data_IF_475905675764
#
_entry.id   IF_475905675764
#
_cell.length_a   1.000
_cell.length_b   1.000
_cell.length_c   1.000
_cell.angle_alpha   90.00
_cell.angle_beta   90.00
_cell.angle_gamma   90.00
#
_symmetry.space_group_name_H-M   'P 1'
#
loop_
_entity.id
_entity.type
_entity.pdbx_description
1 polymer ?
#
# COMPACT_ATOMS: atom_id res chain seq x y z
N UNK A 1 -27.26 14.28 -38.06
CA UNK A 1 -28.29 14.45 -38.00
C UNK A 1 -29.27 12.84 -37.45
N UNK A 2 -29.59 12.74 -36.40
CA UNK A 2 -30.69 12.14 -35.83
C UNK A 2 -31.86 11.19 -36.49
N UNK A 3 -31.38 9.82 -36.30
CA UNK A 3 -32.41 8.92 -37.03
C UNK A 3 -33.30 8.25 -35.99
N UNK A 4 -34.74 8.25 -36.55
CA UNK A 4 -35.49 7.44 -35.39
C UNK A 4 -35.11 5.89 -35.51
N UNK A 5 -35.26 5.91 -34.11
CA UNK A 5 -34.93 4.25 -33.53
C UNK A 5 -35.95 3.42 -34.04
N UNK A 6 -35.75 2.26 -34.82
CA UNK A 6 -36.27 1.68 -35.13
C UNK A 6 -37.07 0.51 -33.95
N UNK A 7 -38.31 -0.60 -34.85
CA UNK A 7 -38.63 -1.05 -33.71
C UNK A 7 -37.56 -2.50 -33.59
N UNK A 8 -37.51 -3.26 -32.34
CA UNK A 8 -36.81 -4.55 -32.18
C UNK A 8 -37.08 -5.65 -32.92
N UNK A 9 -36.03 -6.36 -33.52
CA UNK A 9 -36.21 -6.97 -34.38
C UNK A 9 -35.00 -8.47 -34.56
N UNK A 10 -34.82 -9.61 -35.08
CA UNK A 10 -33.85 -10.38 -35.32
C UNK A 10 -32.75 -9.60 -36.55
N UNK A 11 -31.53 -8.87 -36.17
CA UNK A 11 -30.52 -8.83 -36.92
C UNK A 11 -30.50 -9.70 -37.97
N UNK A 12 -30.67 -9.34 -39.36
CA UNK A 12 -29.67 -10.18 -40.47
C UNK A 12 -28.71 -10.88 -39.97
N UNK A 13 -28.16 -11.82 -39.82
CA UNK A 13 -27.16 -12.65 -40.38
C UNK A 13 -26.50 -12.56 -41.34
N UNK A 14 -25.30 -12.54 -42.10
CA UNK A 14 -24.89 -13.44 -43.54
C UNK A 14 -24.56 -14.88 -42.99
N UNK A 15 -23.88 -14.98 -41.92
CA UNK A 15 -22.95 -15.99 -41.66
C UNK A 15 -23.25 -16.64 -40.01
N UNK A 16 -22.90 -17.93 -39.74
CA UNK A 16 -22.45 -18.46 -38.32
C UNK A 16 -20.80 -18.75 -38.83
N UNK A 17 -20.30 -17.99 -37.90
CA UNK A 17 -18.83 -17.91 -38.09
C UNK A 17 -17.66 -18.84 -36.45
N UNK A 18 -16.87 -19.50 -36.79
CA UNK A 18 -16.34 -19.53 -35.55
C UNK A 18 -15.09 -18.51 -35.32
N UNK A 19 -15.29 -18.53 -33.84
CA UNK A 19 -14.54 -17.23 -32.92
C UNK A 19 -13.93 -17.56 -32.21
N UNK A 20 -12.38 -17.61 -31.56
CA UNK A 20 -11.99 -18.21 -30.43
C UNK A 20 -12.32 -16.67 -29.61
N UNK A 21 -13.06 -17.03 -28.29
CA UNK A 21 -12.66 -16.05 -27.34
C UNK A 21 -13.27 -16.51 -25.92
N UNK A 22 -12.69 -16.02 -25.04
CA UNK A 22 -13.19 -16.55 -23.52
C UNK A 22 -12.36 -18.43 -23.54
N UNK A 23 -11.63 -18.06 -23.79
CA UNK A 23 -10.95 -19.39 -24.07
C UNK A 23 -10.52 -20.97 -24.50
N UNK A 24 -12.38 -20.32 -25.26
CA UNK A 24 -12.67 -21.58 -26.27
C UNK A 24 -13.20 -21.25 -27.20
N UNK A 25 -13.42 -22.01 -28.26
CA UNK A 25 -13.93 -21.99 -29.96
C UNK A 25 -15.38 -21.42 -29.57
N UNK A 26 -15.96 -20.68 -30.06
CA UNK A 26 -17.76 -20.59 -29.80
C UNK A 26 -18.34 -20.16 -31.41
N UNK A 27 -19.32 -20.47 -31.99
CA UNK A 27 -19.97 -20.03 -33.01
C UNK A 27 -20.19 -18.66 -32.78
N UNK A 28 -20.02 -17.80 -33.78
CA UNK A 28 -20.29 -16.22 -33.88
C UNK A 28 -21.08 -15.71 -34.69
N UNK A 29 -22.15 -14.94 -34.79
CA UNK A 29 -23.04 -14.21 -35.57
C UNK A 29 -22.34 -13.21 -36.44
N UNK A 30 -22.11 -13.43 -38.17
CA UNK A 30 -21.29 -12.42 -38.77
C UNK A 30 -22.33 -11.39 -39.36
N UNK A 31 -22.29 -10.66 -39.30
CA UNK A 31 -23.41 -9.16 -39.16
C UNK A 31 -22.71 -8.68 -39.98
N UNK A 32 -22.84 -7.76 -41.56
CA UNK A 32 -22.89 -6.80 -42.33
C UNK A 32 -23.27 -5.75 -41.54
N UNK A 33 -22.35 -4.09 -41.92
CA UNK A 33 -22.94 -3.35 -40.89
C UNK A 33 -24.10 -3.28 -41.65
N UNK A 34 -24.23 -2.64 -43.01
CA UNK A 34 -24.98 -1.84 -43.75
C UNK A 34 -26.17 -2.70 -44.07
N UNK A 35 -26.50 -4.02 -43.38
CA UNK A 35 -27.82 -4.49 -43.03
C UNK A 35 -28.38 -4.04 -41.49
N UNK A 36 -27.87 -3.56 -40.69
CA UNK A 36 -28.54 -2.99 -39.53
C UNK A 36 -29.12 -1.64 -39.10
N UNK A 37 -29.82 -1.30 -38.92
CA UNK A 37 -30.30 0.41 -38.72
C UNK A 37 -30.77 0.61 -36.67
N UNK A 38 -30.35 1.97 -36.64
CA UNK A 38 -30.94 2.91 -35.23
C UNK A 38 -31.98 1.52 -35.05
N UNK A 39 -31.85 1.33 -33.63
CA UNK A 39 -32.52 0.46 -32.67
C UNK A 39 -32.11 -0.90 -32.80
N UNK A 40 -31.24 -1.48 -33.50
CA UNK A 40 -30.84 -2.67 -33.68
C UNK A 40 -30.19 -3.42 -32.64
N UNK A 41 -30.08 -4.23 -32.32
CA UNK A 41 -29.50 -4.43 -30.71
C UNK A 41 -28.60 -6.00 -31.28
N UNK A 42 -27.47 -6.37 -31.37
CA UNK A 42 -26.86 -7.43 -31.67
C UNK A 42 -25.87 -8.12 -30.12
N UNK A 43 -26.30 -9.38 -29.74
CA UNK A 43 -25.44 -9.95 -28.57
C UNK A 43 -24.54 -10.49 -29.25
N UNK A 44 -23.22 -10.53 -28.16
CA UNK A 44 -22.30 -11.46 -28.97
C UNK A 44 -22.48 -12.85 -28.14
N UNK A 45 -21.73 -13.94 -28.67
CA UNK A 45 -20.81 -13.70 -29.62
C UNK A 45 -21.40 -13.34 -31.39
N UNK A 46 -20.40 -12.17 -31.46
CA UNK A 46 -20.69 -11.38 -33.12
C UNK A 46 -19.86 -10.69 -33.61
N UNK A 47 -19.43 -11.22 -34.82
CA UNK A 47 -18.66 -10.19 -35.54
C UNK A 47 -19.19 -9.12 -36.11
N UNK A 48 -19.02 -7.71 -36.34
CA UNK A 48 -20.01 -6.40 -37.11
C UNK A 48 -18.73 -6.70 -38.29
N UNK A 49 -19.24 -6.67 -39.79
CA UNK A 49 -17.93 -6.94 -40.69
C UNK A 49 -18.58 -5.28 -41.34
N UNK A 50 -17.59 -4.07 -41.21
CA UNK A 50 -17.90 -2.69 -42.12
C UNK A 50 -16.78 -2.32 -42.93
N UNK A 51 -17.11 -1.80 -44.12
CA UNK A 51 -15.97 -1.44 -45.18
C UNK A 51 -14.64 -1.14 -44.64
N UNK A 52 -14.31 -0.74 -43.95
CA UNK A 52 -13.30 -0.02 -43.14
C UNK A 52 -13.18 -0.34 -41.66
N UNK A 53 -13.60 -1.24 -41.23
CA UNK A 53 -13.55 -2.01 -39.98
C UNK A 53 -14.33 -3.22 -39.19
N UNK A 54 -13.91 -3.63 -38.27
CA UNK A 54 -14.68 -4.95 -37.98
C UNK A 54 -14.72 -5.10 -36.32
N UNK A 55 -15.81 -5.27 -35.71
CA UNK A 55 -16.08 -4.57 -34.67
C UNK A 55 -16.53 -5.74 -33.94
N UNK A 56 -15.80 -6.76 -32.91
CA UNK A 56 -16.05 -8.21 -31.92
C UNK A 56 -16.67 -7.29 -31.22
N UNK A 57 -18.06 -7.96 -30.72
CA UNK A 57 -18.91 -8.24 -30.02
C UNK A 57 -18.87 -9.69 -29.22
N UNK A 58 -18.02 -9.73 -27.83
CA UNK A 58 -17.70 -10.66 -27.08
C UNK A 58 -18.56 -11.39 -26.39
N UNK A 59 -18.75 -12.58 -25.98
CA UNK A 59 -20.05 -13.17 -25.05
C UNK A 59 -20.20 -12.24 -23.92
N UNK A 60 -21.42 -12.17 -23.47
CA UNK A 60 -22.08 -11.11 -22.56
C UNK A 60 -22.28 -9.84 -22.56
N UNK A 61 -21.65 -9.40 -23.92
CA UNK A 61 -21.69 -7.78 -24.08
C UNK A 61 -22.88 -7.88 -25.72
N UNK A 62 -23.32 -6.56 -25.44
CA UNK A 62 -24.41 -6.23 -26.72
C UNK A 62 -23.66 -4.62 -27.33
N UNK A 63 -23.78 -5.43 -28.72
CA UNK A 63 -24.17 -3.98 -29.52
C UNK A 63 -25.18 -3.26 -29.71
N UNK A 64 -25.28 -2.28 -29.67
CA UNK A 64 -27.08 -1.35 -29.72
C UNK A 64 -26.41 0.42 -31.00
N UNK A 65 -27.22 -0.06 -32.11
CA UNK A 65 -27.25 0.64 -33.12
C UNK A 65 -28.14 2.20 -32.19
N UNK A 66 -27.19 3.23 -32.02
CA UNK A 66 -28.09 4.69 -31.36
C UNK A 66 -29.24 5.31 -32.62
N UNK A 67 -29.30 6.24 -32.13
CA UNK A 67 -29.99 7.32 -33.24
C UNK A 67 -28.95 8.31 -34.41
N UNK A 68 -28.08 8.01 -33.71
CA UNK A 68 -26.77 8.41 -34.12
C UNK A 68 -26.06 7.78 -35.16
N UNK A 69 -26.30 6.71 -35.24
CA UNK A 69 -25.84 5.56 -36.25
C UNK A 69 -24.42 5.01 -35.82
N UNK A 70 -23.83 5.74 -34.35
CA UNK A 70 -22.97 4.90 -33.58
C UNK A 70 -23.29 3.61 -33.27
N UNK A 71 -22.08 2.23 -33.26
CA UNK A 71 -22.42 1.08 -32.35
C UNK A 71 -22.26 1.98 -30.62
N UNK A 72 -22.80 1.31 -30.43
CA UNK A 72 -22.33 1.05 -28.47
C UNK A 72 -22.20 0.14 -27.94
N UNK A 73 -21.19 -0.71 -26.86
CA UNK A 73 -21.19 -1.99 -26.74
C UNK A 73 -21.58 -1.75 -25.29
N UNK A 74 -23.03 -2.17 -24.93
CA UNK A 74 -22.76 -2.49 -23.15
C UNK A 74 -22.39 -3.86 -23.04
N UNK A 75 -22.09 -4.16 -21.71
CA UNK A 75 -21.68 -5.32 -21.28
C UNK A 75 -23.05 -5.93 -20.10
N UNK A 76 -23.36 -6.74 -20.98
CA UNK A 76 -24.57 -7.35 -20.18
C UNK A 76 -24.55 -8.17 -18.94
N UNK A 77 -23.59 -9.02 -19.61
CA UNK A 77 -23.13 -9.44 -18.04
C UNK A 77 -22.41 -9.39 -17.34
N UNK A 78 -22.29 -9.20 -16.37
CA UNK A 78 -21.05 -8.69 -15.26
C UNK A 78 -19.97 -10.00 -15.57
N UNK A 79 -18.50 -9.01 -15.40
CA UNK A 79 -17.55 -10.12 -15.80
C UNK A 79 -17.64 -10.65 -14.40
N UNK A 80 -17.45 -11.88 -14.13
CA UNK A 80 -16.96 -12.63 -13.05
C UNK A 80 -15.31 -12.02 -12.21
N UNK A 81 -15.57 -11.65 -12.06
CA UNK A 81 -13.64 -11.12 -11.69
C UNK A 81 -13.16 -12.64 -10.89
N UNK A 82 -12.99 -13.34 -10.98
CA UNK A 82 -11.85 -14.34 -10.54
C UNK A 82 -10.59 -13.98 -10.95
N UNK A 83 -10.28 -13.21 -9.54
CA UNK A 83 -9.04 -13.32 -9.41
C UNK A 83 -8.95 -14.43 -9.75
N UNK A 84 -8.23 -14.38 -10.52
CA UNK A 84 -6.78 -16.12 -11.07
C UNK A 84 -5.82 -16.13 -10.38
N UNK A 85 -5.75 -15.41 -9.24
CA UNK A 85 -4.21 -15.37 -8.18
C UNK A 85 -4.66 -16.38 -7.34
N UNK A 86 -4.20 -17.72 -7.90
CA UNK A 86 -4.22 -18.93 -6.67
C UNK A 86 -3.00 -18.54 -5.92
N UNK A 87 -2.78 -19.03 -5.02
CA UNK A 87 -1.29 -19.29 -4.43
C UNK A 87 0.04 -19.58 -4.98
N UNK A 88 0.18 -20.15 -6.15
CA UNK A 88 0.63 -20.96 -7.48
C UNK A 88 1.34 -19.48 -7.83
N UNK A 89 2.63 -19.86 -8.30
CA UNK A 89 3.59 -18.35 -8.67
C UNK A 89 3.15 -18.21 -9.52
N UNK A 90 2.92 -17.36 -10.66
CA UNK A 90 2.51 -16.77 -11.96
C UNK A 90 3.14 -15.45 -12.26
N UNK A 91 3.65 -15.65 -13.35
CA UNK A 91 5.17 -14.39 -13.47
C UNK A 91 4.20 -13.46 -13.51
N UNK A 92 3.10 -13.17 -14.58
CA UNK A 92 2.61 -11.68 -14.70
C UNK A 92 2.17 -11.15 -12.77
N UNK A 93 1.77 -12.13 -12.26
CA UNK A 93 0.71 -11.67 -11.31
C UNK A 93 1.94 -11.28 -9.76
N UNK A 94 3.44 -12.39 -10.02
CA UNK A 94 4.52 -11.38 -9.38
C UNK A 94 5.02 -10.48 -9.77
N UNK A 95 5.25 -9.97 -11.19
CA UNK A 95 5.33 -8.50 -11.28
C UNK A 95 4.33 -7.36 -10.67
N UNK A 96 3.46 -7.80 -10.58
CA UNK A 96 2.31 -7.05 -10.53
C UNK A 96 2.29 -6.75 -8.51
N UNK A 97 2.35 -7.72 -8.20
CA UNK A 97 2.06 -7.61 -6.42
C UNK A 97 3.72 -7.01 -6.44
N UNK A 98 4.33 -7.63 -6.82
CA UNK A 98 5.56 -6.83 -6.80
C UNK A 98 5.40 -5.62 -6.86
N UNK A 99 5.23 -4.49 -7.70
CA UNK A 99 4.65 -3.00 -8.17
C UNK A 99 3.76 -3.01 -7.23
N UNK A 100 2.75 -3.63 -6.43
CA UNK A 100 2.12 -3.29 -5.53
C UNK A 100 2.46 -3.08 -4.40
N UNK A 101 3.62 -3.78 -4.05
CA UNK A 101 4.00 -3.41 -2.32
C UNK A 101 5.16 -2.57 -2.74
N UNK A 102 5.81 -2.74 -3.82
CA UNK A 102 6.70 -0.57 -4.12
C UNK A 102 5.78 -0.13 -4.06
N UNK A 103 4.69 0.43 -4.62
CA UNK A 103 3.67 1.14 -4.84
C UNK A 103 3.14 1.98 -3.63
N UNK A 104 2.96 0.59 -2.79
CA UNK A 104 2.41 1.18 -0.98
C UNK A 104 3.44 1.82 -0.19
N UNK A 105 5.08 1.24 -0.69
CA UNK A 105 5.47 2.03 0.22
C UNK A 105 6.35 3.60 -0.22
N UNK A 106 6.18 3.72 -1.63
CA UNK A 106 6.11 5.05 -3.07
C UNK A 106 4.76 5.85 -1.85
N UNK A 107 3.68 5.44 -1.65
CA UNK A 107 2.88 6.31 -1.26
C UNK A 107 2.68 6.73 0.35
N UNK A 108 3.92 5.46 1.19
CA UNK A 108 4.46 6.08 2.46
C UNK A 108 4.92 7.25 2.45
N UNK A 109 5.85 7.06 1.52
CA UNK A 109 7.39 8.28 1.25
C UNK A 109 6.07 9.71 1.12
N UNK A 110 5.37 9.77 -0.11
CA UNK A 110 4.75 10.79 -0.48
C UNK A 110 3.81 11.47 0.59
N UNK A 111 3.37 10.24 1.29
CA UNK A 111 2.93 10.85 2.81
C UNK A 111 3.50 11.11 4.02
N UNK A 112 4.54 10.96 3.89
CA UNK A 112 5.81 11.53 4.96
C UNK A 112 6.24 13.22 4.48
N UNK A 113 6.93 13.09 3.04
CA UNK A 113 7.44 14.04 2.16
C UNK A 113 6.21 15.09 2.75
N UNK A 114 5.20 15.06 2.49
CA UNK A 114 4.02 16.10 2.56
C UNK A 114 3.76 16.66 3.63
N UNK A 115 3.94 15.65 5.14
CA UNK A 115 3.18 15.69 6.45
C UNK A 115 4.59 16.45 7.25
N UNK A 116 5.67 16.27 6.69
CA UNK A 116 6.92 16.49 7.58
C UNK A 116 7.01 18.33 8.17
N UNK A 117 7.46 18.31 9.33
CA UNK A 117 7.95 19.24 9.71
C UNK A 117 9.52 19.82 9.21
N UNK A 118 10.21 18.98 9.57
CA UNK A 118 11.64 19.51 9.21
C UNK A 118 11.97 19.23 7.76
N UNK A 119 13.35 20.12 7.57
CA UNK A 119 13.61 20.25 6.21
C UNK A 119 14.12 19.13 5.38
N UNK A 120 14.63 18.70 6.44
CA UNK A 120 15.58 17.17 6.21
C UNK A 120 14.75 16.21 5.65
N UNK A 121 13.20 16.15 5.85
CA UNK A 121 12.48 14.89 5.83
C UNK A 121 11.76 15.93 4.40
N UNK A 122 11.28 16.66 4.33
CA UNK A 122 10.41 17.34 3.55
C UNK A 122 11.00 17.71 2.47
N UNK A 123 12.17 18.18 2.13
CA UNK A 123 12.80 19.00 0.89
C UNK A 123 14.16 18.05 0.67
N UNK A 124 14.69 17.85 1.64
CA UNK A 124 16.16 16.79 1.29
C UNK A 124 15.91 15.50 1.15
N UNK A 125 14.61 15.23 1.79
CA UNK A 125 14.38 13.97 1.21
C UNK A 125 15.19 12.52 2.01
N UNK A 126 15.76 12.71 3.05
CA UNK A 126 16.53 11.95 3.72
C UNK A 126 15.88 11.54 5.13
N UNK A 127 14.63 10.37 3.89
CA UNK A 127 13.72 9.12 4.38
C UNK A 127 13.60 8.13 3.71
N UNK A 128 13.00 6.61 4.22
CA UNK A 128 12.78 5.62 4.17
C UNK A 128 11.90 5.31 4.16
N UNK A 129 10.71 4.47 3.74
CA UNK A 129 9.30 3.97 3.89
C UNK A 129 9.58 2.62 3.12
N UNK A 130 9.30 1.36 4.38
CA UNK A 130 9.49 0.06 4.11
C UNK A 130 8.07 -0.57 4.19
N UNK A 131 8.36 -1.66 3.54
CA UNK A 131 7.15 -3.15 3.87
C UNK A 131 7.99 -4.13 4.44
N UNK A 132 7.57 -5.19 5.78
CA UNK A 132 8.20 -5.94 6.31
C UNK A 132 7.63 -7.45 6.13
N UNK A 133 7.71 -8.60 6.13
CA UNK A 133 6.85 -9.41 6.57
C UNK A 133 6.84 -9.92 8.23
N UNK A 134 5.75 -10.68 8.88
CA UNK A 134 5.64 -11.15 9.71
C UNK A 134 7.01 -11.00 10.67
N UNK A 135 7.67 -11.42 10.43
CA UNK A 135 9.39 -12.54 11.15
C UNK A 135 9.96 -10.71 10.49
N UNK A 136 9.67 -9.77 10.26
CA UNK A 136 10.46 -8.43 9.75
C UNK A 136 11.86 -8.53 9.32
N UNK A 137 11.46 -9.74 7.77
CA UNK A 137 12.10 -9.18 7.02
C UNK A 137 11.26 -8.48 5.94
N UNK A 138 12.71 -7.56 4.55
CA UNK A 138 11.83 -6.39 4.17
C UNK A 138 11.42 -7.15 3.05
N UNK A 139 10.16 -6.91 2.25
CA UNK A 139 8.81 -6.72 1.36
C UNK A 139 9.68 -6.05 0.43
N UNK A 140 9.59 -4.60 0.92
CA UNK A 140 9.38 -3.89 -0.42
C UNK A 140 10.07 -2.44 0.10
N UNK A 141 10.44 -1.54 -0.07
CA UNK A 141 10.72 -0.34 0.08
C UNK A 141 11.30 1.08 -1.15
N UNK A 142 10.52 2.08 -0.51
CA UNK A 142 10.83 2.99 -1.36
C UNK A 142 12.15 3.50 -2.09
N UNK A 143 12.62 3.68 -2.90
CA UNK A 143 13.85 4.07 -3.68
C UNK A 143 14.24 5.54 -3.11
N UNK A 144 14.63 6.11 -1.94
CA UNK A 144 14.98 7.32 -1.34
C UNK A 144 16.24 7.03 -0.57
N UNK A 145 16.50 6.24 -0.02
CA UNK A 145 18.14 6.87 0.98
C UNK A 145 18.27 4.81 1.13
N UNK A 146 19.45 4.29 0.14
CA UNK A 146 19.75 2.69 0.51
C UNK A 146 20.20 2.55 1.55
N UNK A 147 21.12 3.40 2.15
CA UNK A 147 21.89 3.28 3.78
C UNK A 147 20.99 2.98 5.01
N UNK A 148 19.83 3.19 4.21
CA UNK A 148 18.21 2.46 5.53
C UNK A 148 17.92 1.48 5.49
N UNK A 149 18.21 0.47 4.13
CA UNK A 149 17.44 -0.31 4.10
C UNK A 149 17.99 -1.67 4.07
N UNK A 150 19.41 -1.99 4.91
CA UNK A 150 20.05 -2.79 5.65
C UNK A 150 19.62 -2.90 6.78
N UNK A 151 19.26 -1.23 7.50
CA UNK A 151 19.11 -1.90 9.08
C UNK A 151 17.98 -1.54 9.86
N UNK A 152 17.12 -0.90 8.75
CA UNK A 152 15.11 -0.83 8.99
C UNK A 152 15.09 -2.12 9.62
N UNK A 153 15.65 -3.10 8.88
CA UNK A 153 15.43 -4.80 9.15
C UNK A 153 15.57 -5.26 10.77
N UNK A 154 16.67 -5.02 11.28
CA UNK A 154 17.27 -4.80 12.36
C UNK A 154 16.33 -4.10 13.36
N UNK A 155 16.06 -2.93 13.38
CA UNK A 155 15.12 -2.10 13.86
C UNK A 155 13.48 -2.69 13.99
N UNK A 156 12.84 -3.39 13.17
CA UNK A 156 11.84 -3.96 13.46
C UNK A 156 11.64 -5.19 14.33
N UNK A 157 12.91 -6.74 13.63
CA UNK A 157 13.20 -7.20 14.35
C UNK A 157 13.49 -6.89 15.78
N UNK A 158 14.26 -5.71 16.25
CA UNK A 158 14.46 -5.32 17.97
C UNK A 158 12.80 -5.46 18.45
N UNK A 159 11.90 -4.61 18.03
CA UNK A 159 10.91 -4.07 18.46
C UNK A 159 9.89 -5.33 18.57
N UNK A 160 9.88 -6.43 17.17
CA UNK A 160 9.77 -7.78 17.72
C UNK A 160 9.65 -8.60 18.66
N UNK A 161 11.10 -8.46 18.82
CA UNK A 161 11.71 -9.33 19.61
C UNK A 161 11.56 -8.93 21.76
N UNK A 162 11.64 -7.22 21.79
CA UNK A 162 11.15 -6.52 22.73
C UNK A 162 9.78 -6.21 23.75
N UNK A 163 9.11 -6.59 22.55
CA UNK A 163 7.50 -6.28 22.68
C UNK A 163 6.08 -7.92 22.23
N UNK A 164 7.59 -9.09 22.24
CA UNK A 164 6.45 -10.40 21.84
C UNK A 164 5.42 -10.73 23.15
N UNK A 165 4.18 -10.77 22.47
CA UNK A 165 3.25 -10.88 23.27
C UNK A 165 2.83 -10.35 24.28
N UNK A 166 2.96 -8.66 23.44
CA UNK A 166 2.45 -7.57 24.26
C UNK A 166 1.91 -6.98 22.98
N UNK A 167 2.44 -6.51 22.08
CA UNK A 167 1.91 -5.85 20.60
C UNK A 167 -0.08 -5.79 20.69
N UNK A 168 -0.40 -4.93 20.38
CA UNK A 168 -2.16 -4.59 20.43
C UNK A 168 -2.19 -4.20 18.75
N UNK A 169 -3.10 -4.27 18.32
CA UNK A 169 -4.01 -3.18 17.52
C UNK A 169 -3.86 -1.92 17.26
N UNK A 170 -3.31 -1.33 16.66
CA UNK A 170 -3.02 0.30 17.18
C UNK A 170 -1.55 0.59 17.71
N UNK A 171 -0.96 -0.12 18.51
CA UNK A 171 0.43 0.16 18.65
C UNK A 171 1.17 0.72 17.45
N UNK A 172 2.12 1.94 18.22
CA UNK A 172 3.26 2.30 17.22
C UNK A 172 4.19 2.21 18.18
N UNK A 173 5.54 2.00 17.54
CA UNK A 173 6.93 1.87 18.43
C UNK A 173 7.98 2.78 17.80
N UNK A 174 8.83 3.72 18.55
CA UNK A 174 9.79 3.83 17.80
C UNK A 174 11.09 3.94 18.73
N UNK A 175 12.37 3.79 18.05
CA UNK A 175 13.59 3.73 17.75
C UNK A 175 14.72 4.93 17.22
N UNK A 176 15.92 4.59 17.45
CA UNK A 176 16.61 5.14 16.79
C UNK A 176 18.76 5.14 17.33
N UNK A 177 18.44 3.55 18.21
CA UNK A 177 19.48 3.31 18.74
C UNK A 177 20.66 2.79 17.61
N UNK A 178 21.77 2.87 17.84
CA UNK A 178 22.50 2.28 16.52
C UNK A 178 22.89 0.64 16.23
N UNK A 179 23.31 0.48 18.25
CA UNK A 179 23.34 -0.62 18.53
C UNK A 179 22.15 -1.87 17.58
N UNK A 180 21.09 -1.80 17.70
CA UNK A 180 19.61 -1.97 17.36
C UNK A 180 18.85 -1.87 16.15
N UNK A 181 19.54 -2.01 14.93
CA UNK A 181 19.18 -1.46 14.20
C UNK A 181 19.34 0.20 13.48
N UNK A 182 19.32 1.25 14.33
CA UNK A 182 19.91 2.93 13.99
C UNK A 182 20.94 2.86 12.85
N UNK A 183 20.91 3.80 12.36
CA UNK A 183 22.77 4.25 11.15
C UNK A 183 23.40 5.07 12.37
N UNK A 184 22.05 6.04 13.18
CA UNK A 184 23.05 7.35 13.76
C UNK A 184 21.83 8.05 14.44
N UNK A 185 21.58 8.44 15.55
CA UNK A 185 20.81 9.10 16.34
C UNK A 185 19.81 9.55 15.78
N UNK A 186 20.00 10.66 15.23
CA UNK A 186 19.15 11.19 13.98
C UNK A 186 18.15 10.64 13.25
N UNK A 187 18.75 9.35 12.64
CA UNK A 187 17.77 8.82 11.69
C UNK A 187 16.81 7.79 12.66
N UNK A 188 15.49 8.56 12.73
CA UNK A 188 14.48 7.77 13.78
C UNK A 188 13.47 6.95 13.13
N UNK A 189 12.97 5.79 13.32
CA UNK A 189 12.33 4.74 13.07
C UNK A 189 10.99 4.39 13.89
N UNK A 190 9.92 4.64 12.96
CA UNK A 190 8.75 4.58 13.58
C UNK A 190 8.24 3.40 12.87
N UNK A 191 7.58 2.33 13.66
CA UNK A 191 7.25 0.99 13.22
C UNK A 191 5.42 0.28 13.77
N UNK A 192 4.86 -0.03 12.91
CA UNK A 192 3.75 -0.25 13.55
C UNK A 192 3.44 -1.55 12.85
N UNK A 193 2.82 -2.12 13.93
CA UNK A 193 2.76 -3.91 13.87
C UNK A 193 1.22 -3.43 13.28
N UNK A 194 1.08 -4.63 11.98
CA UNK A 194 -0.48 -4.47 11.45
C UNK A 194 -1.18 -6.00 11.64
N UNK A 195 -2.17 -5.77 11.52
CA UNK A 195 -3.44 -7.25 11.60
C UNK A 195 -4.34 -6.96 10.96
N UNK A 196 -4.20 -8.12 10.54
CA UNK A 196 -5.08 -8.15 8.86
C UNK A 196 -5.48 -9.76 9.36
N UNK A 197 -6.62 -9.78 9.20
CA UNK A 197 -7.72 -10.84 9.78
C UNK A 197 -9.12 -11.19 10.56
N UNK A 198 -9.48 -9.60 10.59
CA UNK A 198 -11.05 -9.75 10.94
C UNK A 198 -11.75 -8.48 9.86
N UNK A 199 -12.66 -8.68 9.23
CA UNK A 199 -13.19 -7.34 8.94
C UNK A 199 -13.59 -6.55 9.44
N UNK A 200 -12.92 -5.38 8.71
CA UNK A 200 -13.21 -3.84 9.46
C UNK A 200 -14.80 -4.14 8.85
N UNK A 201 -15.80 -3.05 10.25
CA UNK A 201 -16.85 -2.59 10.04
C UNK A 201 -16.53 -1.59 8.41
N UNK A 202 -17.14 -2.06 7.87
CA UNK A 202 -17.50 -1.19 6.59
C UNK A 202 -17.62 0.17 7.17
N UNK A 203 -17.23 1.40 6.53
CA UNK A 203 -17.79 3.13 6.96
C UNK A 203 -19.11 2.59 6.08
N UNK A 204 -20.32 2.91 6.88
CA UNK A 204 -21.48 2.77 6.67
C UNK A 204 -21.69 4.42 5.87
N UNK A 205 -22.86 4.63 4.69
CA UNK A 205 -22.87 5.73 3.92
C UNK A 205 -24.02 6.34 4.23
N UNK A 206 -23.83 7.11 5.33
CA UNK A 206 -24.54 8.53 6.66
C UNK A 206 -23.97 8.96 7.42
N UNK A 207 -23.12 9.98 7.02
CA UNK A 207 -23.21 10.99 8.00
C UNK A 207 -21.86 12.22 7.37
N UNK A 208 -22.54 13.30 7.19
CA UNK A 208 -21.51 14.63 6.86
C UNK A 208 -21.03 14.89 8.18
N UNK A 209 -19.83 15.49 8.16
CA UNK A 209 -19.21 16.63 8.69
C UNK A 209 -18.49 16.04 10.32
N UNK A 210 -17.14 15.99 10.37
CA UNK A 210 -16.57 16.05 11.64
C UNK A 210 -16.10 14.64 11.72
N UNK A 211 -14.71 14.32 11.51
CA UNK A 211 -13.91 13.10 11.86
C UNK A 211 -12.98 13.81 13.10
N UNK A 212 -13.39 12.74 13.72
CA UNK A 212 -12.76 12.60 15.48
C UNK A 212 -13.08 11.23 15.66
N UNK A 213 -11.95 9.98 15.84
CA UNK A 213 -12.10 8.65 17.21
C UNK A 213 -12.72 8.28 16.58
N UNK A 214 -12.26 7.19 16.05
CA UNK A 214 -12.29 5.16 16.60
C UNK A 214 -13.47 4.86 16.22
N UNK A 215 -12.56 4.06 14.92
CA UNK A 215 -12.68 2.38 14.53
C UNK A 215 -11.73 2.13 14.83
N UNK A 216 -11.61 1.75 16.58
CA UNK A 216 -10.67 1.54 17.19
C UNK A 216 -10.53 -0.11 16.53
N UNK A 217 -9.87 -0.54 15.88
CA UNK A 217 -9.45 -2.73 15.69
C UNK A 217 -9.81 -2.84 17.50
N UNK A 218 -10.71 -4.24 17.33
CA UNK A 218 -11.01 -4.45 18.30
C UNK A 218 -9.28 -5.19 19.31
N UNK A 219 -9.44 -5.66 20.44
CA UNK A 219 -7.69 -6.15 21.38
C UNK A 219 -7.79 -7.24 20.25
N UNK A 220 -6.42 -7.35 20.27
CA UNK A 220 -5.72 -9.45 19.51
C UNK A 220 -6.22 -9.87 20.91
N UNK A 221 -6.98 -10.70 20.16
CA UNK A 221 -6.77 -12.48 20.86
C UNK A 221 -6.17 -12.83 21.31
N UNK A 222 -6.00 -13.31 22.45
CA UNK A 222 -4.77 -14.38 23.02
C UNK A 222 -3.75 -14.71 21.67
N UNK A 223 -2.80 -14.67 21.74
CA UNK A 223 -2.10 -15.45 21.12
C UNK A 223 -1.86 -14.92 19.13
N UNK A 224 -2.38 -14.01 19.28
CA UNK A 224 -2.67 -13.14 17.60
C UNK A 224 -1.61 -12.35 17.16
N UNK A 225 -1.20 -12.35 16.45
CA UNK A 225 0.51 -11.70 16.05
C UNK A 225 0.40 -10.97 14.72
N UNK A 226 1.31 -9.93 14.91
CA UNK A 226 1.07 -9.16 13.28
C UNK A 226 1.64 -9.93 12.56
N UNK A 227 0.77 -9.57 11.50
CA UNK A 227 1.44 -10.32 9.60
C UNK A 227 2.15 -9.75 9.33
N UNK A 228 2.10 -8.34 9.38
CA UNK A 228 3.28 -7.51 8.53
C UNK A 228 3.58 -6.66 9.45
N UNK A 229 4.91 -5.63 8.77
CA UNK A 229 5.15 -4.39 9.98
C UNK A 229 5.63 -3.61 8.89
N UNK A 230 4.70 -1.98 8.69
CA UNK A 230 5.26 -0.87 8.35
C UNK A 230 6.23 -0.16 8.83
N UNK A 231 7.37 0.34 8.44
CA UNK A 231 8.03 0.82 9.09
C UNK A 231 8.64 2.10 8.23
N UNK A 232 8.81 3.54 8.42
CA UNK A 232 9.46 4.79 8.23
C UNK A 232 10.16 5.32 9.22
N UNK A 233 11.31 5.60 8.24
CA UNK A 233 12.76 5.85 9.31
C UNK A 233 12.70 7.59 8.40
N UNK A 234 13.28 8.78 9.27
CA UNK A 234 13.70 10.07 9.04
C UNK A 234 14.41 10.75 9.78
N UNK A 235 15.48 11.19 8.99
CA UNK A 235 16.19 12.08 9.58
C UNK A 235 15.99 13.81 10.11
N UNK A 236 16.30 13.23 11.36
CA UNK A 236 16.02 14.46 12.57
C UNK A 236 16.78 15.49 12.69
N UNK A 237 16.69 17.06 12.16
CA UNK A 237 17.63 17.82 12.05
C UNK A 237 18.45 18.08 13.11
N UNK A 238 17.96 17.50 14.38
CA UNK A 238 18.59 17.67 16.07
C UNK A 238 18.17 16.88 16.56
N UNK A 239 18.61 15.89 17.56
CA UNK A 239 17.92 14.91 18.68
C UNK A 239 18.66 15.43 19.30
N UNK A 240 19.49 16.43 19.90
CA UNK A 240 20.22 17.21 21.09
C UNK A 240 21.54 16.50 20.84
N UNK A 241 22.75 16.64 21.73
CA UNK A 241 23.80 16.10 21.57
C UNK A 241 24.64 17.59 21.77
N UNK A 242 26.20 17.06 21.89
CA UNK A 242 27.03 17.99 21.93
C UNK A 242 27.18 19.61 21.50
N UNK A 243 27.06 19.45 20.16
CA UNK A 243 26.91 20.62 19.17
C UNK A 243 25.23 20.48 18.49
N UNK A 244 24.55 22.06 18.21
CA UNK A 244 23.81 21.76 17.19
C UNK A 244 23.86 21.54 15.76
N UNK A 245 22.73 20.68 15.57
CA UNK A 245 22.69 19.97 14.41
C UNK A 245 22.41 18.47 14.25
N UNK A 246 22.89 17.42 13.44
CA UNK A 246 22.39 16.15 13.86
C UNK A 246 23.78 15.13 13.89
N UNK A 247 25.05 15.88 13.54
CA UNK A 247 25.94 14.89 13.60
C UNK A 247 27.71 16.28 14.20
N UNK A 248 27.28 15.33 15.87
CA UNK A 248 28.19 16.06 16.76
C UNK A 248 29.81 15.52 16.46
N UNK A 249 30.62 16.51 15.61
CA UNK A 249 31.80 15.98 15.04
C UNK A 249 33.10 15.37 16.03
N UNK A 250 33.14 16.12 17.63
CA UNK A 250 33.97 15.99 18.42
C UNK A 250 33.28 14.80 19.65
N UNK A 251 32.63 14.04 19.27
CA UNK A 251 31.81 13.27 20.38
C UNK A 251 32.80 12.39 20.54
N UNK A 252 32.67 11.54 21.72
CA UNK A 252 33.35 10.50 21.73
C UNK A 252 32.80 8.96 22.00
N UNK A 253 31.49 9.23 22.52
CA UNK A 253 30.84 8.91 23.08
C UNK A 253 29.36 8.85 22.65
N UNK A 254 28.29 7.85 22.38
CA UNK A 254 26.85 7.91 21.81
C UNK A 254 26.20 9.13 23.09
N UNK A 255 26.19 9.26 24.05
CA UNK A 255 25.69 9.81 24.80
C UNK A 255 26.02 11.27 24.58
N UNK A 256 27.17 11.80 23.99
CA UNK A 256 27.74 12.95 23.31
C UNK A 256 26.50 13.38 22.63
N UNK A 257 26.06 12.87 21.88
CA UNK A 257 25.25 12.58 19.99
C UNK A 257 23.85 13.01 20.63
N UNK A 258 22.99 12.74 21.45
CA UNK A 258 21.50 13.08 21.94
C UNK A 258 21.06 12.75 22.66
N UNK A 259 19.64 12.26 22.42
CA UNK A 259 18.62 11.14 22.78
C UNK A 259 18.69 9.67 22.13
N UNK A 260 19.40 9.07 23.28
CA UNK A 260 19.24 7.77 22.30
C UNK A 260 17.84 7.16 23.08
N UNK A 261 17.01 6.07 21.71
CA UNK A 261 15.80 5.79 22.00
C UNK A 261 15.72 4.52 21.63
N UNK A 262 15.95 3.29 22.52
CA UNK A 262 15.67 2.12 22.65
C UNK A 262 14.52 1.32 21.89
N UNK A 263 13.82 1.16 22.94
CA UNK A 263 12.29 0.44 22.10
C UNK A 263 11.40 1.83 22.78
N UNK A 264 10.67 2.62 22.31
CA UNK A 264 9.42 3.16 23.02
C UNK A 264 7.99 3.01 22.51
N UNK A 265 6.80 2.34 23.24
CA UNK A 265 5.42 2.75 23.00
C UNK A 265 5.19 4.20 22.30
N UNK A 266 4.90 4.74 21.37
CA UNK A 266 4.85 6.31 21.45
C UNK A 266 3.28 6.32 20.89
N UNK A 267 2.61 4.80 20.69
CA UNK A 267 1.10 5.42 20.29
C UNK A 267 0.87 3.95 20.97
N UNK A 268 -0.05 4.15 21.85
CA UNK A 268 -0.62 3.04 22.87
C UNK A 268 -2.61 2.55 22.75
N UNK A 269 -2.48 1.45 21.36
CA UNK A 269 -3.96 1.31 20.73
C UNK A 269 -4.86 2.63 20.27
N UNK A 270 -3.61 3.03 19.43
CA UNK A 270 -4.53 4.30 19.41
C UNK A 270 -4.11 5.68 19.68
N UNK A 271 -4.12 5.25 20.81
CA UNK A 271 -4.00 7.07 21.98
C UNK A 271 -2.06 7.34 21.47
N UNK A 272 -2.06 8.22 21.38
CA UNK A 272 -0.82 8.76 21.04
C UNK A 272 0.13 9.23 22.77
N UNK A 273 0.91 8.92 22.66
CA UNK A 273 1.83 9.52 24.23
C UNK A 273 2.91 10.83 23.89
N UNK A 274 2.22 11.35 23.44
CA UNK A 274 2.76 13.04 23.54
C UNK A 274 3.62 13.07 24.37
N UNK A 275 3.17 13.76 25.31
CA UNK A 275 3.62 14.13 26.14
C UNK A 275 4.53 13.16 26.77
N UNK A 276 4.66 11.97 27.36
CA UNK A 276 6.02 11.10 27.51
C UNK A 276 6.86 10.97 26.28
N UNK A 277 6.68 11.45 25.28
CA UNK A 277 7.73 11.42 24.07
C UNK A 277 8.25 12.52 24.07
N UNK A 278 7.75 13.75 24.45
CA UNK A 278 8.56 15.22 24.89
C UNK A 278 9.20 15.23 26.02
N UNK A 279 8.79 14.18 26.98
CA UNK A 279 9.26 14.57 28.26
C UNK A 279 10.92 13.75 27.65
N UNK A 280 10.63 12.71 27.59
CA UNK A 280 12.06 11.63 27.04
C UNK A 280 13.08 12.57 25.74
N UNK A 281 12.24 13.20 25.27
CA UNK A 281 13.67 14.04 24.06
C UNK A 281 13.67 15.36 24.95
N UNK A 282 13.04 16.02 26.17
CA UNK A 282 13.37 16.81 26.65
C UNK A 282 14.35 16.42 28.01
N UNK A 283 14.90 15.19 27.97
CA UNK A 283 15.90 14.27 28.84
C UNK A 283 15.66 13.57 29.81
N UNK A 284 13.98 13.24 30.04
CA UNK A 284 13.49 12.65 31.32
C UNK A 284 14.03 11.50 31.24
N UNK A 285 14.59 10.47 29.99
CA UNK A 285 14.85 9.42 29.93
C UNK A 285 16.49 9.46 30.51
N UNK A 286 17.09 10.28 30.94
CA UNK A 286 18.43 10.80 31.51
C UNK A 286 19.65 10.94 30.31
N UNK A 287 18.77 11.26 29.21
CA UNK A 287 19.92 11.96 28.04
C UNK A 287 20.00 13.69 29.03
N UNK A 288 22.00 13.08 28.96
CA UNK A 288 22.77 14.50 29.25
C UNK A 288 22.31 15.52 28.08
N UNK A 289 22.25 15.51 27.12
CA UNK A 289 22.24 16.69 26.24
C UNK A 289 20.80 16.31 25.40
N UNK A 290 19.50 16.66 25.56
CA UNK A 290 18.13 16.61 24.91
C UNK A 290 18.41 17.12 24.27
N UNK A 291 17.18 17.15 22.96
CA UNK A 291 16.70 17.59 22.07
C UNK A 291 16.29 18.89 22.20
N UNK A 292 17.02 19.73 21.37
CA UNK A 292 17.02 21.18 21.54
C UNK A 292 15.46 21.85 21.05
N UNK A 293 14.89 20.75 20.34
CA UNK A 293 13.62 21.69 19.16
C UNK A 293 12.54 19.91 19.53
N UNK A 294 12.11 19.48 21.12
CA UNK A 294 10.94 18.60 20.67
C UNK A 294 9.78 18.66 19.97
N UNK A 295 9.85 19.98 19.95
CA UNK A 295 8.13 19.95 19.23
C UNK A 295 8.59 19.51 17.84
N UNK A 296 9.10 20.45 17.31
CA UNK A 296 9.34 19.88 15.62
C UNK A 296 9.66 18.08 15.75
N UNK A 297 10.81 17.67 16.39
CA UNK A 297 10.59 16.17 16.24
C UNK A 297 9.17 15.49 16.46
N UNK A 298 8.79 15.59 17.77
CA UNK A 298 6.90 15.73 17.85
C UNK A 298 6.34 15.60 16.71
N UNK A 299 6.70 17.08 15.52
CA UNK A 299 5.97 17.11 14.07
C UNK A 299 6.27 16.31 13.17
N UNK A 300 7.65 15.61 12.98
CA UNK A 300 8.15 14.96 12.38
C UNK A 300 7.45 13.88 12.97
N UNK A 301 7.31 12.69 13.93
CA UNK A 301 7.18 11.77 14.33
C UNK A 301 5.61 11.75 14.14
N UNK A 302 4.59 12.71 14.02
CA UNK A 302 3.39 12.17 13.74
C UNK A 302 3.75 12.24 12.01
N UNK A 303 3.91 13.30 11.39
CA UNK A 303 4.26 12.88 9.79
C UNK A 303 4.61 11.27 9.53
N UNK A 304 5.69 11.10 10.13
CA UNK A 304 6.16 9.15 10.46
C UNK A 304 4.97 8.35 10.86
N UNK A 305 3.94 8.46 11.67
CA UNK A 305 2.69 7.75 11.98
C UNK A 305 1.75 7.57 10.86
N UNK A 306 1.65 9.13 9.79
CA UNK A 306 0.47 9.04 9.23
C UNK A 306 0.90 8.55 7.80
N UNK A 307 2.51 8.47 7.75
CA UNK A 307 2.66 7.62 6.72
C UNK A 307 2.63 5.94 6.51
N UNK A 308 2.93 5.71 7.90
CA UNK A 308 2.68 4.48 8.46
C UNK A 308 1.22 3.65 8.59
N UNK A 309 0.75 4.99 8.72
CA UNK A 309 -1.02 4.85 8.71
C UNK A 309 -1.32 4.36 7.29
N UNK A 310 -0.78 4.83 6.52
CA UNK A 310 -1.13 4.77 5.31
C UNK A 310 -0.56 3.86 4.45
N UNK A 311 0.10 3.11 4.89
CA UNK A 311 0.88 1.58 4.69
C UNK A 311 0.09 0.66 5.00
N UNK A 312 -0.25 0.68 6.09
CA UNK A 312 -1.49 -0.24 7.02
C UNK A 312 -2.82 -0.07 5.82
N UNK A 313 -3.16 0.71 5.52
CA UNK A 313 -4.83 1.17 4.61
C UNK A 313 -4.40 0.56 3.49
N UNK A 314 -3.04 0.84 2.59
CA UNK A 314 -3.24 0.19 1.31
C UNK A 314 -2.95 -1.58 1.44
N UNK A 315 -2.14 -1.79 2.77
CA UNK A 315 -1.95 -3.01 2.65
C UNK A 315 -3.27 -3.80 2.53
N UNK A 316 -4.40 -3.08 3.51
CA UNK A 316 -5.49 -4.12 3.87
C UNK A 316 -6.51 -3.87 2.54
N UNK A 317 -6.21 -2.55 1.29
CA UNK A 317 -6.92 -2.40 0.39
C UNK A 317 -6.60 -3.69 -0.36
N UNK A 318 -5.26 -4.28 -0.57
CA UNK A 318 -4.59 -4.93 -1.08
C UNK A 318 -5.27 -6.60 -0.66
N UNK A 319 -5.37 -6.67 0.76
CA UNK A 319 -5.78 -8.23 1.23
C UNK A 319 -7.18 -7.88 1.14
N UNK A 320 -7.73 -6.89 0.84
CA UNK A 320 -9.59 -6.86 0.80
C UNK A 320 -9.66 -7.67 -0.71
N UNK A 321 -9.45 -6.47 -1.49
CA UNK A 321 -9.10 -7.41 -3.01
C UNK A 321 -8.25 -8.82 -3.37
N UNK A 322 -7.32 -9.53 -3.21
CA UNK A 322 -6.62 -10.23 -3.29
C UNK A 322 -6.99 -11.72 -2.69
N UNK A 323 -7.20 -11.70 -1.18
CA UNK A 323 -7.09 -12.26 -0.33
C UNK A 323 -5.88 -12.78 0.46
N UNK A 324 -5.97 -12.53 2.26
CA UNK A 324 -4.83 -12.64 2.73
C UNK A 324 -3.47 -13.43 2.09
N UNK A 325 -4.27 -14.69 2.29
CA UNK A 325 -3.47 -15.95 1.50
C UNK A 325 -2.78 -15.88 0.50
N UNK A 326 -3.25 -15.06 -0.65
CA UNK A 326 -2.47 -14.80 -1.77
C UNK A 326 -1.60 -13.62 -1.44
N UNK A 327 -1.63 -12.62 -1.16
CA UNK A 327 -1.33 -11.55 -0.59
C UNK A 327 0.40 -12.57 -0.27
N UNK A 328 -0.04 -13.20 1.04
CA UNK A 328 1.41 -13.60 1.90
C UNK A 328 1.74 -14.82 0.84
N UNK A 329 1.62 -15.36 0.10
CA UNK A 329 1.81 -16.19 -1.12
C UNK A 329 2.52 -15.34 -2.20
N UNK A 330 2.33 -14.62 -2.53
CA UNK A 330 3.00 -13.80 -3.31
C UNK A 330 4.31 -13.14 -2.82
N UNK A 331 4.32 -12.32 -1.79
CA UNK A 331 4.88 -11.37 -0.72
C UNK A 331 6.04 -12.81 -0.43
N UNK A 332 5.93 -13.74 -0.33
CA UNK A 332 7.03 -15.06 -0.89
C UNK A 332 7.75 -15.31 -1.60
N UNK A 333 6.63 -15.20 -2.78
CA UNK A 333 7.41 -15.72 -3.77
C UNK A 333 7.83 -14.25 -4.60
N UNK A 334 7.96 -13.19 -4.37
CA UNK A 334 8.91 -11.87 -4.42
C UNK A 334 10.39 -11.82 -3.66
N UNK A 335 10.45 -12.47 -2.55
CA UNK A 335 10.75 -12.40 -1.65
C UNK A 335 11.95 -13.44 -2.21
N UNK A 336 11.57 -14.74 -2.47
CA UNK A 336 12.57 -15.77 -2.78
C UNK A 336 13.08 -15.62 -4.38
N UNK A 337 12.41 -14.98 -5.37
CA UNK A 337 12.85 -13.89 -6.62
C UNK A 337 14.28 -12.84 -6.32
N UNK A 338 13.84 -12.15 -5.37
CA UNK A 338 14.79 -11.38 -4.82
C UNK A 338 15.92 -11.81 -4.45
N UNK A 339 15.75 -12.73 -3.50
CA UNK A 339 17.06 -13.85 -3.22
C UNK A 339 17.62 -15.20 -4.12
N UNK A 340 17.04 -15.40 -4.93
CA UNK A 340 17.55 -15.90 -6.02
C UNK A 340 18.30 -15.27 -7.08
N UNK A 341 17.57 -13.72 -7.59
CA UNK A 341 18.49 -12.80 -8.22
C UNK A 341 20.08 -12.62 -7.37
N UNK A 342 19.95 -12.12 -6.25
CA UNK A 342 21.09 -11.74 -5.66
C UNK A 342 21.98 -13.13 -5.66
N UNK A 343 21.89 -14.39 -5.63
CA UNK A 343 23.01 -15.50 -5.64
C UNK A 343 23.32 -16.15 -6.86
N UNK A 344 22.76 -15.28 -7.93
CA UNK A 344 23.23 -16.13 -9.16
C UNK A 344 24.21 -14.81 -9.47
#
# INVERSE_FOLDING_TARGET
ARHALQAARDVPRRETVRMYAGGRWQEAALVVREYVRPGDAIAGPAIIAEKNATTVVEPGWEARITELDHIVLDRRTPREVKYAAGTQVDPVLLEVFNNLFMNIAEQMGLQLQNTAYSVNIKERLDFSCALFDADGNLIANAPHMPVHLGSMGESIKTVIQKNRGTMQPGDVYVLNDPYHGGTHLPDVTVITPVYLGRPSPQPSPASGRGGNAGDALPPAGEGERPLFYVGSRGHHADIGGTTPGSMPPFSTRIEEEGVQIDNFKLVDRGTLREQEMLDLLRGGGGARYPSRNPEQNMGDLKAQIAANEKGVQELRRMVDQFGLDVVQAYMRHVQDNAEESVRR
#
